data_IF_675963105980
#
_entry.id   IF_675963105980
#
_cell.length_a   1.000
_cell.length_b   1.000
_cell.length_c   1.000
_cell.angle_alpha   90.00
_cell.angle_beta   90.00
_cell.angle_gamma   90.00
#
_symmetry.space_group_name_H-M   'P 1'
#
loop_
_entity.id
_entity.type
_entity.pdbx_description
1 polymer ?
#
# COMPACT_ATOMS: atom_id res chain seq x y z
N UNK A 1 15.47 -5.68 3.18
CA UNK A 1 14.33 -6.29 2.28
C UNK A 1 13.91 -7.73 2.29
N UNK A 2 14.55 -8.49 2.24
CA UNK A 2 14.26 -9.97 1.94
C UNK A 2 13.07 -10.85 2.60
N UNK A 3 12.49 -9.96 3.75
CA UNK A 3 11.38 -10.16 4.31
C UNK A 3 9.95 -9.69 3.79
N UNK A 4 10.14 -8.00 3.15
CA UNK A 4 9.47 -7.54 2.12
C UNK A 4 9.15 -7.95 1.07
N UNK A 5 9.79 -8.38 0.03
CA UNK A 5 10.09 -9.09 -1.53
C UNK A 5 9.59 -10.58 -0.75
N UNK A 6 10.07 -11.43 0.46
CA UNK A 6 9.00 -12.56 0.34
C UNK A 6 7.88 -12.40 0.64
N UNK A 7 7.16 -11.93 1.67
CA UNK A 7 5.97 -11.16 1.61
C UNK A 7 4.98 -10.98 0.58
N UNK A 8 5.39 -10.12 -0.28
CA UNK A 8 4.89 -9.72 -1.68
C UNK A 8 4.69 -10.63 -2.86
N UNK A 9 6.20 -11.84 -2.24
CA UNK A 9 5.99 -12.99 -3.39
C UNK A 9 4.76 -14.40 -3.49
N UNK A 10 4.20 -13.54 -1.96
CA UNK A 10 3.00 -14.56 -1.10
C UNK A 10 1.98 -13.84 -1.50
N UNK A 11 1.83 -12.92 -1.59
CA UNK A 11 0.40 -12.01 -2.14
C UNK A 11 0.13 -11.34 -0.79
N UNK A 12 1.13 -11.44 0.17
CA UNK A 12 0.84 -10.23 1.51
C UNK A 12 1.32 -8.72 0.84
N UNK A 13 0.39 -7.68 0.74
CA UNK A 13 0.25 -6.26 0.69
C UNK A 13 1.14 -5.82 1.58
N UNK A 14 1.79 -4.72 1.24
CA UNK A 14 2.32 -3.54 1.82
C UNK A 14 1.06 -2.24 2.45
N UNK A 15 1.65 -1.66 2.76
CA UNK A 15 1.11 -0.54 3.37
C UNK A 15 0.64 0.13 2.37
N UNK A 16 1.01 0.79 1.32
CA UNK A 16 0.67 1.49 0.27
C UNK A 16 -0.09 0.92 -0.79
N UNK A 17 -0.06 -0.36 -1.02
CA UNK A 17 -0.75 -1.11 -1.84
C UNK A 17 -2.39 -1.43 -0.61
N UNK A 18 -1.76 -1.54 -0.16
CA UNK A 18 -3.37 -1.56 0.74
C UNK A 18 -3.92 -0.53 0.83
N UNK A 19 -3.12 0.90 0.97
CA UNK A 19 -4.04 2.09 0.43
C UNK A 19 -4.48 2.77 -0.32
N UNK A 20 -3.83 2.44 -1.42
CA UNK A 20 -3.90 2.11 -2.94
C UNK A 20 -5.41 1.64 -3.37
N UNK A 21 -5.84 0.32 -2.83
CA UNK A 21 -6.77 -0.01 -2.90
C UNK A 21 -8.17 0.80 -1.80
N UNK A 22 -7.64 1.22 -0.86
CA UNK A 22 -8.85 2.30 -0.16
C UNK A 22 -8.75 3.56 -1.09
N UNK A 23 -8.09 3.42 -2.18
CA UNK A 23 -8.62 4.87 -2.67
C UNK A 23 -9.22 4.56 -3.83
N UNK A 24 -8.91 3.37 -4.38
CA UNK A 24 -10.02 2.81 -5.52
C UNK A 24 -11.25 2.26 -4.96
N UNK A 25 -11.52 2.01 -3.68
CA UNK A 25 -12.54 2.16 -3.03
C UNK A 25 -13.49 3.28 -2.81
N UNK A 26 -13.12 4.64 -3.09
CA UNK A 26 -13.79 5.50 -3.12
C UNK A 26 -13.29 5.82 -0.88
N UNK A 27 -12.30 5.30 -0.16
CA UNK A 27 -12.58 5.00 0.75
C UNK A 27 -11.43 6.41 1.25
N UNK A 28 -10.34 6.75 0.31
CA UNK A 28 -9.29 7.96 0.64
C UNK A 28 -9.27 8.36 -0.51
N UNK A 29 -7.91 9.59 -0.14
CA UNK A 29 -7.62 10.01 -1.78
C UNK A 29 -6.06 9.76 -1.91
N UNK A 30 -5.67 10.12 -3.00
CA UNK A 30 -4.22 10.01 -3.53
C UNK A 30 -3.80 10.67 -2.85
N UNK A 31 -4.16 12.28 -2.64
CA UNK A 31 -3.52 13.07 -1.89
C UNK A 31 -2.82 12.58 -0.81
N UNK A 32 -3.87 12.02 -0.03
CA UNK A 32 -3.89 11.59 1.22
C UNK A 32 -3.00 10.60 1.68
N UNK A 33 -2.75 9.38 0.92
CA UNK A 33 -1.96 8.12 0.60
C UNK A 33 -0.56 8.79 0.23
N UNK A 34 -0.14 9.55 -0.59
CA UNK A 34 1.04 10.21 -0.56
C UNK A 34 1.75 10.65 0.61
N UNK A 35 0.62 11.40 0.98
CA UNK A 35 1.34 12.13 2.72
C UNK A 35 1.85 11.22 3.48
N UNK A 36 0.90 10.00 3.49
CA UNK A 36 1.06 9.15 4.81
C UNK A 36 1.95 7.50 4.18
N UNK A 37 2.28 7.74 3.26
CA UNK A 37 2.96 6.21 2.67
C UNK A 37 4.28 7.55 2.36
N UNK A 38 5.49 7.07 2.61
CA UNK A 38 6.64 7.24 2.19
C UNK A 38 7.41 6.05 1.65
N UNK A 39 7.84 6.18 0.50
CA UNK A 39 9.33 5.19 0.53
C UNK A 39 10.08 5.51 0.95
#
# INVERSE_FOLDING_TARGET
MQIAEAAQAIGIRDLRQSALMKAAHGVTSLAEINRVTKD
#
